data_IF_906250134053
#
_entry.id   IF_906250134053
#
_cell.length_a   1.000
_cell.length_b   1.000
_cell.length_c   1.000
_cell.angle_alpha   90.00
_cell.angle_beta   90.00
_cell.angle_gamma   90.00
#
_symmetry.space_group_name_H-M   'P 1'
#
loop_
_entity.id
_entity.type
_entity.pdbx_description
1 polymer ?
#
# COMPACT_ATOMS: atom_id res chain seq x y z
N UNK A 1 6.34 -38.56 27.64
CA UNK A 1 5.22 -39.36 26.88
C UNK A 1 4.42 -38.71 27.25
N UNK A 2 3.30 -38.65 26.16
CA UNK A 2 1.95 -38.68 25.56
C UNK A 2 1.06 -38.28 26.77
N UNK A 3 -0.26 -37.15 26.08
CA UNK A 3 -0.51 -36.55 25.44
C UNK A 3 -2.10 -35.98 25.75
N UNK A 4 -2.86 -35.23 25.00
CA UNK A 4 -4.55 -34.87 25.43
C UNK A 4 -5.20 -34.21 25.95
N UNK A 5 -5.40 -33.25 25.06
CA UNK A 5 -6.49 -32.36 25.13
C UNK A 5 -7.60 -33.17 25.58
N UNK A 6 -8.74 -31.91 26.51
CA UNK A 6 -10.46 -32.18 26.12
C UNK A 6 -10.86 -30.72 26.09
N UNK A 7 -11.36 -30.48 25.06
CA UNK A 7 -12.19 -29.39 24.39
C UNK A 7 -13.46 -29.84 24.80
N UNK A 8 -14.54 -28.92 25.68
CA UNK A 8 -15.81 -29.31 25.70
C UNK A 8 -16.51 -28.06 24.86
N UNK A 9 -17.14 -28.24 24.41
CA UNK A 9 -18.17 -27.06 23.28
C UNK A 9 -19.70 -27.45 23.99
N UNK A 10 -20.93 -26.48 24.29
CA UNK A 10 -21.80 -26.81 24.29
C UNK A 10 -22.75 -25.67 23.67
N UNK A 11 -22.93 -26.03 22.79
CA UNK A 11 -24.21 -25.42 21.76
C UNK A 11 -25.47 -25.93 21.98
N UNK A 12 -26.28 -25.00 22.45
CA UNK A 12 -27.64 -25.05 22.30
C UNK A 12 -28.72 -24.50 21.14
N UNK A 13 -29.15 -25.40 20.35
CA UNK A 13 -29.86 -25.11 19.64
C UNK A 13 -31.22 -24.98 20.09
N UNK A 14 -31.71 -24.13 19.46
CA UNK A 14 -33.37 -23.34 19.74
C UNK A 14 -33.93 -23.01 18.20
N UNK A 15 -34.79 -23.53 17.43
CA UNK A 15 -35.16 -23.40 16.61
C UNK A 15 -36.61 -23.17 16.85
N UNK A 16 -37.14 -22.18 16.05
CA UNK A 16 -38.93 -21.32 16.18
C UNK A 16 -39.15 -21.61 15.18
N UNK A 17 -39.90 -22.42 14.13
CA UNK A 17 -40.85 -21.87 12.66
C UNK A 17 -41.91 -21.01 12.79
N UNK A 18 -41.58 -20.21 11.46
CA UNK A 18 -42.66 -20.27 10.80
C UNK A 18 -44.40 -19.25 10.94
N UNK A 19 -44.80 -18.40 10.53
CA UNK A 19 -46.14 -18.49 9.80
C UNK A 19 -45.68 -17.59 8.75
N UNK A 20 -46.35 -17.87 7.07
CA UNK A 20 -46.30 -17.28 6.12
C UNK A 20 -47.90 -16.22 5.99
N UNK A 21 -47.71 -15.13 5.20
CA UNK A 21 -49.19 -14.71 4.58
C UNK A 21 -48.77 -14.30 3.16
N UNK A 22 -49.50 -14.39 2.15
CA UNK A 22 -49.78 -13.97 0.77
C UNK A 22 -49.72 -12.61 -0.22
N UNK A 23 -49.29 -13.04 -1.07
CA UNK A 23 -49.43 -11.98 -2.86
C UNK A 23 -50.17 -10.83 -2.51
N UNK A 24 -49.63 -9.70 -3.00
CA UNK A 24 -50.31 -9.23 -4.36
C UNK A 24 -49.71 -7.83 -4.56
N UNK A 25 -49.87 -7.41 -6.10
CA UNK A 25 -49.44 -6.15 -6.49
C UNK A 25 -47.95 -5.86 -6.86
N UNK A 26 -47.92 -6.28 -8.30
CA UNK A 26 -46.42 -5.04 -9.13
C UNK A 26 -47.13 -4.73 -10.36
N UNK A 27 -47.59 -3.27 -10.66
CA UNK A 27 -46.12 -2.99 -11.13
C UNK A 27 -45.58 -1.59 -11.23
N UNK A 28 -44.55 -1.17 -12.37
CA UNK A 28 -44.12 0.16 -12.91
C UNK A 28 -42.98 0.70 -11.94
N UNK A 29 -42.07 0.23 -12.03
CA UNK A 29 -40.42 1.32 -12.75
C UNK A 29 -40.17 2.43 -11.26
N UNK A 30 -39.50 2.24 -10.65
CA UNK A 30 -38.13 3.18 -10.83
C UNK A 30 -36.69 2.40 -10.47
N UNK A 31 -35.93 2.46 -11.20
CA UNK A 31 -34.68 1.79 -10.90
C UNK A 31 -33.95 3.02 -10.23
N UNK A 32 -33.67 2.63 -9.02
CA UNK A 32 -32.58 3.43 -7.82
C UNK A 32 -31.74 2.60 -7.76
N UNK A 33 -30.42 2.55 -8.21
CA UNK A 33 -29.02 2.43 -8.01
C UNK A 33 -28.87 1.86 -6.81
N UNK A 34 -28.15 0.51 -6.80
CA UNK A 34 -27.12 -0.34 -5.86
C UNK A 34 -26.20 0.94 -5.38
N UNK A 35 -26.48 1.41 -4.10
CA UNK A 35 -25.56 1.94 -3.00
C UNK A 35 -23.92 1.00 -2.93
N UNK A 36 -23.00 1.47 -3.51
CA UNK A 36 -21.58 1.44 -3.67
C UNK A 36 -21.29 1.78 -2.47
N UNK A 37 -21.17 1.29 -1.33
CA UNK A 37 -20.22 1.43 -0.41
C UNK A 37 -18.82 2.15 -0.62
N UNK A 38 -18.75 2.75 -1.33
CA UNK A 38 -16.85 3.20 -2.03
C UNK A 38 -16.96 4.13 -0.92
N UNK A 39 -16.39 3.90 0.73
CA UNK A 39 -15.47 4.68 1.24
C UNK A 39 -14.56 4.78 1.22
N UNK A 40 -13.81 5.86 -0.52
CA UNK A 40 -12.82 6.50 -0.52
C UNK A 40 -12.57 7.34 0.44
N UNK A 41 -12.10 7.75 1.44
CA UNK A 41 -11.51 8.61 2.33
C UNK A 41 -11.17 9.42 1.32
N UNK A 42 -12.01 10.41 0.81
CA UNK A 42 -11.80 11.37 0.61
C UNK A 42 -10.58 12.41 1.04
N UNK A 43 -9.18 12.33 0.19
CA UNK A 43 -8.15 12.48 0.54
C UNK A 43 -8.21 13.98 0.12
N UNK A 44 -7.94 15.09 0.89
CA UNK A 44 -8.09 16.54 0.69
C UNK A 44 -7.61 16.67 -0.41
N UNK A 45 -8.16 16.82 -1.79
CA UNK A 45 -7.37 17.49 -2.64
C UNK A 45 -6.70 19.29 -2.66
N UNK A 46 -5.60 18.74 -2.15
CA UNK A 46 -4.53 20.09 -1.95
C UNK A 46 -4.34 20.26 -3.46
N UNK A 47 -4.57 21.34 -4.08
CA UNK A 47 -4.89 22.31 -4.89
C UNK A 47 -3.26 23.06 -5.31
N UNK A 48 -2.32 22.29 -5.20
CA UNK A 48 -1.02 22.81 -5.44
C UNK A 48 -0.04 21.93 -6.01
N UNK A 49 -0.77 21.49 -6.90
CA UNK A 49 0.04 20.52 -7.69
C UNK A 49 0.99 21.25 -8.47
N UNK A 50 2.60 20.61 -7.25
CA UNK A 50 3.36 20.87 -8.03
C UNK A 50 3.98 19.81 -9.42
N UNK A 51 3.45 20.27 -10.25
CA UNK A 51 3.59 19.42 -11.75
C UNK A 51 4.50 18.44 -12.07
N UNK A 52 4.50 17.18 -11.67
CA UNK A 52 5.59 16.38 -11.91
C UNK A 52 5.16 15.97 -13.76
N UNK A 53 6.67 16.85 -14.58
CA UNK A 53 6.42 17.30 -15.88
C UNK A 53 5.59 15.78 -16.41
N UNK A 54 4.97 15.55 -17.51
CA UNK A 54 4.30 14.55 -17.85
C UNK A 54 5.31 13.52 -18.65
N UNK A 55 6.70 13.50 -18.77
CA UNK A 55 7.92 13.25 -19.74
C UNK A 55 8.68 12.28 -18.67
N UNK A 56 8.44 12.41 -17.04
CA UNK A 56 9.49 11.56 -16.08
C UNK A 56 9.23 10.12 -16.41
N UNK A 57 10.04 9.75 -16.98
CA UNK A 57 10.21 8.19 -16.99
C UNK A 57 10.13 7.26 -16.16
N UNK A 58 10.18 7.73 -15.05
CA UNK A 58 9.69 6.84 -13.92
C UNK A 58 8.86 6.71 -13.15
N UNK A 59 7.64 7.32 -13.70
CA UNK A 59 6.33 6.56 -13.62
C UNK A 59 5.61 5.71 -12.89
N UNK A 60 5.00 4.80 -12.54
CA UNK A 60 4.54 3.90 -12.10
C UNK A 60 5.49 3.29 -10.98
N UNK A 61 4.92 1.79 -10.74
CA UNK A 61 5.40 0.73 -9.63
C UNK A 61 6.80 0.06 -10.38
N UNK A 62 7.97 0.01 -9.25
CA UNK A 62 9.06 -0.79 -9.24
C UNK A 62 9.24 -1.60 -8.15
N UNK A 63 9.42 -2.58 -8.61
CA UNK A 63 9.87 -3.82 -7.43
C UNK A 63 11.27 -4.72 -7.62
N UNK A 64 11.50 -5.23 -7.04
CA UNK A 64 13.14 -6.41 -6.54
C UNK A 64 12.58 -7.10 -5.81
N UNK A 65 12.00 -8.28 -6.17
CA UNK A 65 11.14 -9.39 -5.31
C UNK A 65 12.79 -10.39 -5.08
N UNK A 66 12.81 -10.46 -4.14
CA UNK A 66 14.17 -11.38 -3.89
C UNK A 66 13.38 -12.38 -2.93
N UNK A 67 14.14 -13.80 -2.59
CA UNK A 67 13.61 -14.83 -1.64
C UNK A 67 12.89 -14.43 -0.29
N UNK A 68 13.46 -13.70 0.20
CA UNK A 68 12.89 -13.35 1.79
C UNK A 68 13.34 -11.57 1.37
N UNK A 69 13.33 -10.93 0.57
CA UNK A 69 13.14 -9.49 0.33
C UNK A 69 12.70 -8.71 -0.48
N UNK A 70 11.81 -7.98 -0.43
CA UNK A 70 11.01 -6.80 -1.14
C UNK A 70 10.86 -5.37 -1.18
N UNK A 71 11.91 -4.80 -2.11
CA UNK A 71 12.44 -3.35 -2.04
C UNK A 71 11.36 -3.08 -3.46
N UNK A 72 10.49 -1.72 -3.01
CA UNK A 72 9.27 -1.52 -3.53
C UNK A 72 9.58 0.37 -4.18
N UNK A 73 9.29 0.94 -4.89
CA UNK A 73 8.90 2.50 -4.97
C UNK A 73 8.09 2.73 -6.00
N UNK A 74 7.32 3.23 -5.77
CA UNK A 74 6.07 4.00 -6.43
C UNK A 74 5.91 5.39 -6.66
N UNK A 75 5.68 5.71 -7.88
CA UNK A 75 5.90 7.41 -8.13
C UNK A 75 4.55 7.45 -8.89
N UNK A 76 3.58 7.89 -8.18
CA UNK A 76 1.91 8.21 -8.34
C UNK A 76 2.35 9.66 -9.37
N UNK A 77 1.20 9.77 -10.46
CA UNK A 77 0.97 10.73 -11.33
C UNK A 77 0.56 12.41 -10.33
N UNK A 78 -0.26 12.05 -9.07
CA UNK A 78 -1.14 12.89 -8.30
C UNK A 78 0.18 13.52 -7.47
N UNK A 79 1.31 13.22 -7.48
CA UNK A 79 2.76 13.47 -6.63
C UNK A 79 2.95 12.87 -5.29
N UNK A 80 1.92 11.92 -5.38
CA UNK A 80 2.59 10.56 -4.16
C UNK A 80 3.35 9.71 -4.46
N UNK A 81 4.74 9.73 -3.44
CA UNK A 81 5.54 8.78 -3.71
C UNK A 81 5.90 7.68 -2.35
N UNK A 82 5.44 6.15 -2.37
CA UNK A 82 6.16 5.34 -1.55
C UNK A 82 7.49 4.56 -1.82
N UNK A 83 8.28 4.67 -0.66
CA UNK A 83 9.03 3.37 -0.44
C UNK A 83 9.37 2.26 0.49
N UNK A 84 8.34 1.31 -0.62
CA UNK A 84 8.51 0.26 0.63
C UNK A 84 9.96 -0.50 1.00
N UNK A 85 10.31 -1.38 2.09
CA UNK A 85 11.18 -2.44 2.28
C UNK A 85 10.77 -3.24 2.77
N UNK A 86 10.20 -4.45 2.34
CA UNK A 86 10.25 -5.56 3.15
C UNK A 86 11.24 -7.12 3.80
N UNK A 87 11.61 -6.99 4.75
CA UNK A 87 12.47 -8.45 4.97
C UNK A 87 11.46 -9.95 6.05
N UNK A 88 11.40 -10.91 5.27
CA UNK A 88 10.83 -12.34 5.25
C UNK A 88 9.54 -11.67 5.21
N UNK A 89 8.59 -12.39 6.16
CA UNK A 89 7.11 -12.28 6.52
C UNK A 89 7.07 -11.55 7.83
N UNK A 90 7.89 -11.54 8.70
CA UNK A 90 8.32 -10.86 9.41
C UNK A 90 8.10 -9.12 9.89
N UNK A 91 8.67 -8.30 8.94
CA UNK A 91 9.07 -6.76 8.78
C UNK A 91 9.30 -6.13 8.10
N UNK A 92 8.33 -5.00 7.82
CA UNK A 92 7.98 -4.03 6.64
C UNK A 92 8.19 -2.53 7.39
N UNK A 93 8.71 -2.04 6.61
CA UNK A 93 9.34 -0.41 6.52
C UNK A 93 8.42 0.37 5.33
N UNK A 94 7.98 1.30 5.55
CA UNK A 94 7.14 2.08 4.24
C UNK A 94 7.70 3.41 4.80
N UNK A 95 8.08 3.87 3.74
CA UNK A 95 8.11 5.71 3.64
C UNK A 95 6.87 6.32 3.00
N UNK A 96 6.16 7.40 3.04
CA UNK A 96 5.23 7.80 2.36
C UNK A 96 5.40 9.33 2.42
N UNK A 97 4.99 9.86 1.18
CA UNK A 97 5.21 11.59 1.33
C UNK A 97 4.87 11.64 -0.71
N UNK A 98 5.27 12.91 -1.23
CA UNK A 98 5.38 13.59 -2.15
C UNK A 98 6.46 13.58 -3.00
N UNK A 99 6.73 13.61 -4.17
CA UNK A 99 7.52 13.75 -5.22
C UNK A 99 7.68 15.39 -5.72
N UNK A 100 8.93 15.28 -6.49
CA UNK A 100 8.98 16.00 -7.62
C UNK A 100 10.33 15.57 -8.68
N UNK A 101 10.40 15.60 -9.98
CA UNK A 101 12.01 15.10 -10.57
C UNK A 101 12.23 15.90 -11.69
N UNK A 102 13.32 15.98 -11.81
CA UNK A 102 13.85 16.46 -13.32
C UNK A 102 14.64 15.86 -13.66
N UNK A 103 15.07 15.49 -14.73
CA UNK A 103 15.85 14.50 -15.53
C UNK A 103 16.48 13.02 -15.27
N UNK A 104 17.63 14.05 -13.83
CA UNK A 104 18.24 13.08 -13.17
C UNK A 104 18.09 12.68 -11.73
N UNK A 105 17.51 14.00 -11.29
CA UNK A 105 16.95 13.97 -9.75
C UNK A 105 15.74 13.60 -9.42
N UNK A 106 15.34 13.12 -8.32
CA UNK A 106 13.76 12.91 -7.73
C UNK A 106 13.71 13.35 -6.17
N UNK A 107 13.31 14.63 -5.79
CA UNK A 107 13.30 15.28 -4.62
C UNK A 107 12.04 14.66 -3.98
N UNK A 108 12.34 13.39 -2.92
CA UNK A 108 10.48 12.99 -2.18
C UNK A 108 11.42 13.71 -0.64
N UNK A 109 9.97 14.55 -0.83
CA UNK A 109 9.03 14.74 0.68
C UNK A 109 8.92 13.74 1.90
N UNK A 110 9.41 13.27 2.49
CA UNK A 110 9.02 12.27 3.33
C UNK A 110 8.39 12.68 4.54
N UNK A 111 7.07 12.34 4.44
CA UNK A 111 5.91 12.80 5.61
C UNK A 111 6.02 12.00 7.19
N UNK A 112 5.89 10.33 6.46
CA UNK A 112 5.60 9.33 7.76
C UNK A 112 6.67 8.05 7.19
N UNK A 113 6.73 7.74 7.77
CA UNK A 113 7.39 6.35 8.19
C UNK A 113 6.47 5.35 8.57
N UNK A 114 6.28 4.51 8.50
CA UNK A 114 5.83 2.93 8.89
C UNK A 114 6.24 1.90 9.14
N UNK A 115 6.04 1.36 10.01
CA UNK A 115 6.93 0.08 10.56
C UNK A 115 6.22 -1.02 11.17
N UNK A 116 6.04 -2.18 10.58
CA UNK A 116 5.18 -3.39 11.00
C UNK A 116 5.95 -4.45 10.91
N UNK A 117 5.87 -5.04 12.26
CA UNK A 117 6.42 -6.11 12.49
C UNK A 117 5.73 -7.39 13.29
N UNK A 118 5.44 -8.59 12.75
CA UNK A 118 4.93 -9.81 13.14
C UNK A 118 5.86 -10.45 14.20
N UNK A 119 5.12 -11.15 15.38
CA UNK A 119 6.03 -11.88 15.76
C UNK A 119 4.58 -12.67 16.54
N UNK A 120 4.72 -13.96 16.49
CA UNK A 120 3.92 -14.85 16.93
C UNK A 120 2.31 -15.09 16.07
N UNK A 121 2.51 -14.63 15.11
CA UNK A 121 1.33 -14.16 14.37
C UNK A 121 0.48 -13.02 14.86
N UNK A 122 0.99 -12.29 15.77
CA UNK A 122 0.77 -10.78 16.29
C UNK A 122 1.28 -9.56 15.29
N UNK A 123 0.41 -8.62 14.83
CA UNK A 123 1.01 -7.83 14.16
C UNK A 123 1.51 -6.42 14.99
N UNK A 124 2.58 -5.73 14.99
CA UNK A 124 2.49 -4.64 15.73
C UNK A 124 3.22 -3.57 14.79
N UNK A 125 2.46 -2.23 14.84
CA UNK A 125 2.58 -1.24 13.60
C UNK A 125 2.99 -0.16 14.82
N UNK A 126 4.10 0.47 14.44
CA UNK A 126 4.47 1.78 14.38
C UNK A 126 4.27 3.20 13.29
N UNK A 127 3.71 4.43 13.56
CA UNK A 127 4.05 5.33 12.77
C UNK A 127 4.72 6.60 13.68
N UNK A 128 5.38 7.44 12.33
CA UNK A 128 6.33 8.17 12.94
C UNK A 128 6.52 9.45 11.82
N UNK A 129 6.19 10.62 12.60
CA UNK A 129 6.08 12.06 11.50
C UNK A 129 7.70 11.70 11.16
N UNK A 130 8.22 12.03 9.96
CA UNK A 130 9.43 12.19 9.67
C UNK A 130 10.38 13.83 9.07
N UNK A 131 9.33 14.40 8.42
CA UNK A 131 9.48 15.40 7.55
C UNK A 131 10.82 15.60 7.43
N UNK A 132 11.46 14.82 6.32
CA UNK A 132 12.77 15.01 5.64
C UNK A 132 12.68 15.26 4.05
N UNK A 133 13.23 15.42 3.23
CA UNK A 133 13.61 16.04 2.17
C UNK A 133 14.69 15.33 1.67
N UNK A 134 14.62 14.06 0.77
CA UNK A 134 15.18 12.64 0.17
C UNK A 134 15.75 13.65 -1.23
N UNK A 135 17.27 14.14 -1.44
CA UNK A 135 17.84 14.37 -2.57
C UNK A 135 17.93 12.70 -3.19
N UNK A 136 17.42 12.08 -4.38
CA UNK A 136 17.70 10.28 -4.75
C UNK A 136 17.84 11.20 -6.60
N UNK A 137 19.48 10.55 -6.34
CA UNK A 137 19.94 10.58 -8.15
C UNK A 137 19.08 9.30 -8.57
N UNK A 138 18.64 9.07 -9.98
CA UNK A 138 18.15 7.91 -10.61
C UNK A 138 18.88 7.54 -12.10
N UNK A 139 18.81 6.43 -12.32
CA UNK A 139 19.46 6.09 -13.44
C UNK A 139 18.20 5.04 -14.21
N UNK A 140 17.31 5.33 -14.78
CA UNK A 140 16.47 4.58 -16.09
C UNK A 140 17.19 3.54 -17.12
N UNK A 141 16.94 2.80 -17.46
CA UNK A 141 17.29 1.94 -18.71
C UNK A 141 16.61 0.47 -18.88
N UNK A 142 15.51 1.41 -20.01
CA UNK A 142 14.66 0.08 -19.76
C UNK A 142 13.58 0.25 -18.74
N UNK A 143 13.56 -1.22 -18.57
CA UNK A 143 12.77 -1.46 -17.22
C UNK A 143 13.37 -1.84 -16.13
N UNK A 144 14.62 -1.26 -15.97
CA UNK A 144 15.22 -1.26 -14.45
C UNK A 144 15.80 0.25 -14.20
N UNK A 145 14.89 0.52 -12.94
CA UNK A 145 15.62 1.93 -11.76
C UNK A 145 16.30 1.77 -10.81
N UNK A 146 17.61 2.61 -11.25
CA UNK A 146 18.71 2.58 -9.91
C UNK A 146 18.33 3.50 -9.50
N UNK A 147 18.02 3.66 -8.04
CA UNK A 147 18.20 4.79 -7.02
C UNK A 147 19.10 4.66 -6.07
N UNK A 148 19.77 6.11 -5.88
CA UNK A 148 21.11 6.80 -5.02
C UNK A 148 20.97 7.68 -4.73
N UNK A 149 20.87 7.45 -3.51
CA UNK A 149 21.38 8.49 -2.57
C UNK A 149 22.01 8.38 -0.70
N UNK A 150 22.57 9.34 -0.34
CA UNK A 150 22.94 8.74 1.27
C UNK A 150 21.59 9.34 1.99
N UNK A 151 20.56 9.89 1.63
CA UNK A 151 19.45 10.30 2.56
C UNK A 151 18.35 8.82 2.72
N UNK A 152 18.66 7.64 1.39
CA UNK A 152 17.79 6.47 1.72
C UNK A 152 18.33 5.97 2.49
N UNK A 153 17.60 4.92 3.24
CA UNK A 153 17.50 3.34 3.77
C UNK A 153 18.62 3.21 3.07
N UNK A 154 19.84 2.54 3.89
CA UNK A 154 20.73 1.37 3.19
C UNK A 154 20.23 0.06 2.63
N UNK A 155 18.79 0.04 3.17
CA UNK A 155 18.05 -1.66 2.57
C UNK A 155 18.07 -1.30 1.16
N UNK A 156 17.83 0.03 0.92
CA UNK A 156 16.99 0.19 -0.66
C UNK A 156 17.69 1.56 -1.49
N UNK A 157 19.39 2.24 -1.02
CA UNK A 157 19.83 2.59 -1.93
C UNK A 157 20.86 1.99 -2.25
N UNK A 158 21.30 2.09 -3.56
CA UNK A 158 21.99 1.65 -4.83
C UNK A 158 21.06 0.42 -5.22
N UNK A 159 19.92 -0.32 -4.81
CA UNK A 159 19.17 -1.21 -5.36
C UNK A 159 18.77 -0.78 -6.88
N UNK A 160 19.00 -1.70 -7.72
CA UNK A 160 18.00 -1.79 -8.80
C UNK A 160 16.67 -2.59 -8.77
N UNK A 161 15.65 -1.76 -8.81
CA UNK A 161 14.20 -2.19 -9.00
C UNK A 161 13.56 -2.42 -10.40
N UNK A 162 12.46 -3.14 -10.55
CA UNK A 162 12.17 -3.49 -12.11
C UNK A 162 11.03 -2.74 -12.16
N UNK A 163 10.56 -2.55 -13.29
CA UNK A 163 9.35 -1.78 -13.89
C UNK A 163 8.30 -3.10 -13.75
N UNK A 164 6.95 -2.90 -13.20
CA UNK A 164 6.20 -4.04 -12.58
C UNK A 164 4.73 -4.21 -13.72
N UNK A 165 5.26 -3.17 -14.87
CA UNK A 165 3.96 -3.34 -15.85
C UNK A 165 4.20 -3.98 -16.99
N UNK A 166 5.49 -4.77 -16.99
CA UNK A 166 6.10 -5.43 -18.38
C UNK A 166 6.17 -7.10 -17.65
#
# INVERSE_FOLDING_TARGET
MKNVVKKTAALSTAALLLVCSAFADSPKSNSKKHMHSDKFAERPAHTDRNYVPAENSVLGDWILRENDKIVKAEFDRDGTMEITWKQGFTSEIEWKGTWTATDSEITFTVRSKETETWTNGTKRETREAVNAVWKIKYKLSGDTLTLTSSDLPKEVANGTVYNRDY
#
